data_IF_443091937663
#
_entry.id   IF_443091937663
#
_cell.length_a   1.000
_cell.length_b   1.000
_cell.length_c   1.000
_cell.angle_alpha   90.00
_cell.angle_beta   90.00
_cell.angle_gamma   90.00
#
_symmetry.space_group_name_H-M   'P 1'
#
loop_
_entity.id
_entity.type
_entity.pdbx_description
1 polymer ?
#
# COMPACT_ATOMS: atom_id res chain seq x y z
N UNK A 1 -11.25 -2.24 -1.56
CA UNK A 1 -12.26 -2.94 -1.10
C UNK A 1 -13.03 -2.43 -0.07
N UNK A 2 -14.24 -1.80 0.25
CA UNK A 2 -14.86 -1.28 0.85
C UNK A 2 -15.47 -1.27 2.12
N UNK A 3 -14.65 -2.64 2.70
CA UNK A 3 -14.40 -2.95 4.12
C UNK A 3 -13.75 -2.13 5.11
N UNK A 4 -12.67 -1.46 4.66
CA UNK A 4 -11.86 -0.84 5.66
C UNK A 4 -11.05 -1.54 6.14
N UNK A 5 -11.24 -2.83 6.43
CA UNK A 5 -10.11 -3.33 7.00
C UNK A 5 -8.91 -3.48 7.42
N UNK A 6 -8.08 -2.75 6.37
CA UNK A 6 -6.62 -3.00 6.28
C UNK A 6 -6.44 -3.58 5.10
N UNK A 7 -5.62 -3.19 4.38
CA UNK A 7 -4.55 -3.86 2.93
C UNK A 7 -4.16 -5.99 3.80
N UNK A 8 -4.81 -6.53 2.79
CA UNK A 8 -4.04 -7.99 2.90
C UNK A 8 -2.77 -7.75 2.53
N UNK A 9 -1.87 -7.45 3.24
CA UNK A 9 0.02 -7.61 3.05
C UNK A 9 0.22 -8.74 2.86
N UNK A 10 -0.05 -9.59 2.92
CA UNK A 10 0.68 -10.85 3.24
C UNK A 10 0.00 -11.36 1.62
N UNK A 11 -1.06 -11.65 1.61
CA UNK A 11 -1.71 -12.14 -0.06
C UNK A 11 -1.30 -11.13 -0.94
N UNK A 12 -0.76 -9.80 -0.84
CA UNK A 12 -0.31 -9.12 -1.79
C UNK A 12 0.78 -9.22 -2.11
N UNK A 13 1.98 -9.48 -0.89
CA UNK A 13 3.41 -9.91 -1.54
C UNK A 13 3.32 -11.09 -1.81
N UNK A 14 2.52 -12.46 -1.57
CA UNK A 14 2.51 -13.42 -1.87
C UNK A 14 2.03 -13.25 -3.77
N UNK A 15 1.29 -12.93 -3.80
CA UNK A 15 0.64 -12.72 -5.57
C UNK A 15 2.16 -11.87 -6.23
N UNK A 16 3.10 -10.41 -5.70
CA UNK A 16 3.42 -9.93 -6.28
C UNK A 16 5.04 -11.05 -5.85
N UNK A 17 5.37 -11.46 -5.59
CA UNK A 17 6.30 -12.41 -5.51
C UNK A 17 6.02 -13.91 -6.69
N UNK A 18 5.37 -14.52 -7.28
CA UNK A 18 4.91 -14.90 -8.12
C UNK A 18 4.41 -14.13 -9.46
N UNK A 19 4.94 -12.99 -9.84
CA UNK A 19 4.59 -12.38 -10.91
C UNK A 19 5.20 -12.00 -11.13
N UNK A 20 6.18 -11.76 -12.63
CA UNK A 20 6.62 -10.68 -13.24
C UNK A 20 6.44 -9.67 -13.56
N UNK A 21 4.55 -9.34 -13.35
CA UNK A 21 4.34 -7.58 -13.51
C UNK A 21 4.22 -7.11 -12.43
N UNK A 22 4.38 -6.09 -12.78
CA UNK A 22 4.88 -4.93 -11.34
C UNK A 22 2.93 -4.74 -10.67
N UNK A 23 3.16 -4.92 -9.31
CA UNK A 23 1.71 -5.36 -8.72
C UNK A 23 1.45 -3.69 -8.27
N UNK A 24 0.19 -2.84 -8.15
CA UNK A 24 -0.64 -2.30 -7.03
C UNK A 24 -1.30 -2.37 -6.61
N UNK A 25 -1.55 -2.09 -5.15
CA UNK A 25 -2.55 -2.72 -4.01
C UNK A 25 -3.11 -1.56 -4.49
N UNK A 26 -4.88 -1.67 -4.55
CA UNK A 26 -5.95 -1.25 -4.52
C UNK A 26 -7.06 -1.25 -3.09
N UNK A 27 -7.23 -2.27 -2.49
CA UNK A 27 -7.63 -3.14 -1.53
C UNK A 27 -7.27 -2.25 0.00
N UNK A 28 -8.45 -1.74 0.84
CA UNK A 28 -8.56 -1.98 1.94
C UNK A 28 -7.03 -0.87 2.57
N UNK A 29 -6.62 0.13 1.94
CA UNK A 29 -6.01 1.07 2.37
C UNK A 29 -6.47 2.61 2.71
N UNK A 30 -6.50 1.90 4.44
CA UNK A 30 -7.51 2.89 5.36
C UNK A 30 -6.81 3.56 6.40
N UNK A 31 -5.51 3.73 6.43
CA UNK A 31 -4.93 4.16 7.23
C UNK A 31 -3.44 4.58 6.71
N UNK A 32 -2.48 5.60 7.55
CA UNK A 32 -0.70 5.71 7.07
C UNK A 32 -0.02 4.14 7.54
N UNK A 33 -0.12 3.56 8.42
CA UNK A 33 0.22 2.52 8.78
C UNK A 33 -0.11 1.67 8.07
N UNK A 34 -0.93 1.04 7.00
CA UNK A 34 -1.07 0.50 5.59
C UNK A 34 -0.19 0.72 4.63
N UNK A 35 -0.21 2.08 4.25
CA UNK A 35 1.30 2.24 3.48
C UNK A 35 2.54 2.32 3.57
N UNK A 36 2.65 2.49 5.23
CA UNK A 36 4.17 2.23 6.07
C UNK A 36 4.44 0.74 5.47
N UNK A 37 3.58 -0.45 5.50
CA UNK A 37 3.10 -1.46 5.55
C UNK A 37 3.88 -2.19 3.73
N UNK A 38 3.25 -1.20 2.85
CA UNK A 38 3.25 -1.80 1.81
C UNK A 38 4.68 -1.08 1.46
N UNK A 39 5.05 0.05 1.56
CA UNK A 39 6.59 0.57 1.34
C UNK A 39 7.63 -0.06 1.83
N UNK A 40 7.51 -0.88 3.12
CA UNK A 40 8.27 -2.10 3.46
C UNK A 40 8.61 -2.99 2.66
N UNK A 41 7.39 -3.62 2.80
CA UNK A 41 7.25 -4.59 1.35
C UNK A 41 8.07 -4.46 0.02
N UNK A 42 7.24 -3.48 -0.79
CA UNK A 42 8.07 -2.94 -1.79
C UNK A 42 9.48 -2.57 -1.73
N UNK A 43 10.20 -1.97 -0.80
CA UNK A 43 11.53 -1.95 -0.19
C UNK A 43 12.50 -2.97 -0.17
N UNK A 44 11.81 -4.39 0.45
CA UNK A 44 12.41 -5.85 0.57
C UNK A 44 13.29 -6.04 -0.46
N UNK A 45 14.22 -7.05 -0.09
CA UNK A 45 15.03 -7.61 -0.98
C UNK A 45 14.15 -8.28 -2.32
N UNK A 46 14.33 -7.37 -3.27
CA UNK A 46 13.31 -8.85 -4.53
C UNK A 46 12.30 -7.52 -4.52
N UNK A 47 11.94 -6.58 -3.71
CA UNK A 47 10.90 -5.59 -3.83
C UNK A 47 9.46 -5.98 -3.90
N UNK A 48 9.30 -7.27 -3.48
CA UNK A 48 8.32 -7.97 -3.80
C UNK A 48 7.10 -7.71 -5.33
N UNK A 49 8.08 -6.90 -5.84
CA UNK A 49 6.92 -6.66 -7.19
C UNK A 49 5.90 -5.45 -6.87
N UNK A 50 5.60 -4.73 -5.79
CA UNK A 50 5.32 -3.97 -5.30
C UNK A 50 5.76 -2.39 -5.56
N UNK A 51 4.58 -1.84 -6.67
CA UNK A 51 4.67 -1.10 -7.00
C UNK A 51 4.04 0.72 -6.76
N UNK A 52 3.17 0.23 -6.42
CA UNK A 52 2.67 1.45 -5.17
C UNK A 52 1.40 0.47 -4.92
N UNK A 53 0.04 1.96 -4.67
CA UNK A 53 -1.23 1.72 -3.59
C UNK A 53 -1.98 2.53 -4.55
N UNK A 54 -3.44 2.22 -4.07
CA UNK A 54 -4.62 3.07 -4.80
C UNK A 54 -5.47 3.15 -3.45
N UNK A 55 -5.90 4.47 -2.81
CA UNK A 55 -6.66 4.60 -2.00
C UNK A 55 -7.65 5.24 -2.72
N UNK A 56 -8.43 5.56 -2.15
CA UNK A 56 -10.09 6.70 -2.38
C UNK A 56 -10.85 6.82 -1.05
N UNK A 57 -11.83 5.84 -0.70
CA UNK A 57 -12.59 6.20 -0.06
C UNK A 57 -12.21 6.74 1.50
N UNK A 58 -11.14 5.96 1.96
CA UNK A 58 -9.78 6.33 3.26
C UNK A 58 -9.95 7.87 3.24
N UNK A 59 -9.64 8.34 2.07
CA UNK A 59 -9.24 9.77 2.13
C UNK A 59 -10.82 11.16 1.90
N UNK A 60 -11.42 10.40 1.40
CA UNK A 60 -12.74 11.26 1.31
C UNK A 60 -13.47 10.89 2.82
N UNK A 61 -12.99 9.63 3.15
CA UNK A 61 -13.76 9.92 4.80
C UNK A 61 -12.85 10.24 5.99
N UNK A 62 -11.29 11.07 5.60
CA UNK A 62 -10.91 11.52 6.55
C UNK A 62 -10.10 10.83 7.58
N UNK A 63 -10.29 9.03 6.99
CA UNK A 63 -9.71 8.34 7.91
C UNK A 63 -7.55 8.10 7.37
N UNK A 64 -7.33 8.22 6.45
CA UNK A 64 -6.19 8.65 5.58
C UNK A 64 -6.31 10.56 5.24
N UNK A 65 -4.94 11.22 5.76
CA UNK A 65 -5.05 12.26 5.24
C UNK A 65 -4.08 11.87 4.18
N UNK A 66 -4.41 12.66 2.99
CA UNK A 66 -3.66 12.70 1.88
C UNK A 66 -2.20 13.38 1.92
N UNK A 67 -2.16 14.46 2.29
CA UNK A 67 -0.76 14.74 2.59
C UNK A 67 0.49 14.02 3.18
N UNK A 68 -0.06 13.68 4.52
CA UNK A 68 0.57 13.01 5.25
C UNK A 68 1.05 11.60 4.32
N UNK A 69 0.29 11.21 3.95
CA UNK A 69 0.31 9.68 3.29
C UNK A 69 1.35 10.33 2.10
N UNK A 70 1.39 10.87 1.20
CA UNK A 70 2.00 11.60 -0.15
C UNK A 70 3.67 11.74 0.42
N UNK A 71 3.63 12.71 1.58
CA UNK A 71 5.25 13.13 2.18
C UNK A 71 5.81 12.22 2.63
N UNK A 72 5.14 10.77 3.48
CA UNK A 72 5.48 9.62 3.96
C UNK A 72 5.95 8.86 2.57
N UNK A 73 5.55 8.62 1.34
CA UNK A 73 5.95 8.05 0.10
C UNK A 73 6.97 8.46 -0.28
N UNK A 74 7.11 9.91 -0.44
CA UNK A 74 8.68 10.60 -0.96
C UNK A 74 9.40 11.02 -0.26
N UNK A 75 9.16 10.41 1.27
CA UNK A 75 10.52 10.22 1.84
C UNK A 75 11.74 8.98 1.18
N UNK A 76 13.02 9.47 1.28
CA UNK A 76 13.89 8.06 0.82
C UNK A 76 14.41 7.27 2.06
N UNK A 77 14.01 7.79 3.47
CA UNK A 77 14.15 6.69 4.23
C UNK A 77 13.70 5.43 4.33
#
# INVERSE_FOLDING_TARGET
DGMMQGTNLEATVELAERSTIPIIASGGIAKLADIVDLKAAARAVGGAGIMGAITGRAIYEGKLDLMEAQTYCDSDD
#
